data_IF_438690854887
#
_entry.id   IF_438690854887
#
_cell.length_a   1.000
_cell.length_b   1.000
_cell.length_c   1.000
_cell.angle_alpha   90.00
_cell.angle_beta   90.00
_cell.angle_gamma   90.00
#
_symmetry.space_group_name_H-M   'P 1'
#
loop_
_entity.id
_entity.type
_entity.pdbx_description
1 polymer ?
#
# COMPACT_ATOMS: atom_id res chain seq x y z
N UNK A 1 -9.50 -27.86 -13.35
CA UNK A 1 -8.98 -27.06 -12.07
C UNK A 1 -8.28 -25.75 -12.33
N UNK A 2 -8.15 -25.67 -13.91
CA UNK A 2 -7.38 -24.19 -13.84
C UNK A 2 -8.48 -23.73 -14.38
N UNK A 3 -9.76 -23.57 -15.02
CA UNK A 3 -10.41 -22.32 -15.22
C UNK A 3 -11.71 -22.06 -14.52
N UNK A 4 -11.13 -22.18 -12.99
CA UNK A 4 -11.54 -21.62 -11.54
C UNK A 4 -11.12 -20.33 -11.25
N UNK A 5 -9.94 -20.03 -12.19
CA UNK A 5 -9.26 -18.31 -12.24
C UNK A 5 -9.78 -17.89 -13.12
N UNK A 6 -11.35 -17.35 -13.18
CA UNK A 6 -11.62 -17.14 -14.45
C UNK A 6 -11.26 -15.68 -14.91
N UNK A 7 -10.24 -14.81 -14.08
CA UNK A 7 -9.87 -13.74 -14.25
C UNK A 7 -8.39 -13.59 -13.86
N UNK A 8 -7.42 -14.74 -14.13
CA UNK A 8 -6.03 -14.77 -13.58
C UNK A 8 -5.76 -13.59 -12.91
N UNK A 9 -6.52 -13.62 -11.39
CA UNK A 9 -6.11 -12.62 -10.74
C UNK A 9 -4.81 -13.00 -9.73
N UNK A 10 -4.83 -14.29 -9.47
CA UNK A 10 -3.96 -15.17 -8.80
C UNK A 10 -2.62 -14.89 -9.41
N UNK A 11 -1.94 -15.12 -10.75
CA UNK A 11 -0.89 -14.94 -12.08
C UNK A 11 -0.90 -13.17 -12.00
N UNK A 12 -1.57 -12.64 -12.33
CA UNK A 12 -1.29 -10.93 -12.06
C UNK A 12 -0.58 -10.68 -10.57
N UNK A 13 -1.15 -11.13 -9.28
CA UNK A 13 -0.87 -10.65 -8.69
C UNK A 13 0.68 -11.27 -8.17
N UNK A 14 0.53 -12.87 -7.94
CA UNK A 14 2.56 -13.57 -8.23
C UNK A 14 3.36 -12.98 -8.75
N UNK A 15 3.16 -12.45 -10.70
CA UNK A 15 3.58 -11.99 -11.12
C UNK A 15 4.13 -10.42 -11.38
N UNK A 16 3.09 -9.54 -9.99
CA UNK A 16 3.44 -8.44 -10.23
C UNK A 16 4.32 -8.47 -8.64
N UNK A 17 3.89 -9.58 -7.78
CA UNK A 17 5.53 -9.03 -7.01
C UNK A 17 6.49 -9.79 -7.23
N UNK A 18 6.88 -10.74 -8.31
CA UNK A 18 7.57 -11.33 -8.66
C UNK A 18 8.88 -10.05 -9.63
N UNK A 19 8.03 -9.15 -10.43
CA UNK A 19 8.46 -8.25 -11.09
C UNK A 19 9.28 -7.16 -10.30
N UNK A 20 8.30 -6.75 -9.27
CA UNK A 20 8.78 -5.74 -8.32
C UNK A 20 10.04 -6.16 -7.82
N UNK A 21 10.45 -7.29 -7.16
CA UNK A 21 11.30 -8.24 -6.58
C UNK A 21 12.63 -9.10 -7.50
N UNK A 22 12.60 -8.71 -8.88
CA UNK A 22 13.07 -9.33 -9.54
C UNK A 22 14.73 -9.19 -9.91
N UNK A 23 14.92 -8.41 -9.23
CA UNK A 23 16.97 -7.63 -8.97
C UNK A 23 17.22 -8.55 -7.79
N UNK A 24 16.43 -8.77 -6.85
CA UNK A 24 16.23 -9.33 -5.57
C UNK A 24 16.32 -11.14 -5.94
N UNK A 25 15.64 -11.43 -6.71
CA UNK A 25 15.11 -12.99 -6.78
C UNK A 25 16.23 -12.93 -8.22
N UNK A 26 17.18 -12.39 -8.92
CA UNK A 26 17.86 -13.15 -10.20
C UNK A 26 18.90 -12.81 -9.08
N UNK A 27 19.56 -12.29 -8.34
CA UNK A 27 20.67 -11.92 -7.34
C UNK A 27 20.82 -13.34 -6.66
N UNK A 28 19.86 -13.55 -6.04
CA UNK A 28 19.82 -14.36 -5.18
C UNK A 28 20.22 -15.96 -5.43
N UNK A 29 19.20 -16.45 -7.23
CA UNK A 29 19.51 -17.39 -7.90
C UNK A 29 20.78 -17.37 -8.57
N UNK A 30 21.30 -16.33 -8.84
CA UNK A 30 22.75 -16.54 -9.49
C UNK A 30 23.43 -16.69 -8.77
N UNK A 31 23.85 -16.01 -7.62
CA UNK A 31 24.91 -16.63 -6.65
C UNK A 31 24.51 -18.11 -5.69
N UNK A 32 23.52 -18.44 -5.83
CA UNK A 32 22.76 -19.73 -5.16
C UNK A 32 23.12 -20.88 -6.17
N UNK A 33 23.12 -20.48 -7.72
CA UNK A 33 23.28 -21.15 -8.72
C UNK A 33 24.67 -21.31 -9.11
N UNK A 34 26.04 -19.97 -8.76
CA UNK A 34 26.93 -20.31 -9.24
C UNK A 34 27.63 -20.99 -7.57
N UNK A 35 27.17 -21.24 -6.56
CA UNK A 35 27.45 -21.82 -5.30
C UNK A 35 27.60 -23.38 -5.79
N UNK A 36 25.49 -23.50 -6.62
CA UNK A 36 25.48 -24.93 -6.71
C UNK A 36 26.89 -25.71 -7.87
N UNK A 37 27.20 -24.89 -9.10
CA UNK A 37 27.96 -25.25 -9.76
C UNK A 37 29.44 -25.65 -9.12
N UNK A 38 29.66 -24.17 -8.33
CA UNK A 38 31.34 -24.57 -7.77
C UNK A 38 31.48 -25.75 -6.61
N UNK A 39 30.15 -26.00 -5.60
CA UNK A 39 29.95 -26.95 -4.61
C UNK A 39 30.65 -28.15 -5.19
N UNK A 40 29.05 -28.25 -6.24
CA UNK A 40 29.24 -29.62 -7.20
C UNK A 40 30.44 -30.42 -8.02
N UNK A 41 31.57 -29.33 -8.02
CA UNK A 41 32.75 -29.27 -8.61
C UNK A 41 33.47 -29.87 -7.85
N UNK A 42 34.08 -29.45 -6.45
CA UNK A 42 34.72 -29.67 -5.69
C UNK A 42 33.88 -30.84 -5.01
N UNK A 43 33.36 -31.33 -4.66
CA UNK A 43 32.75 -32.83 -3.85
C UNK A 43 32.93 -33.47 -4.79
N UNK A 44 33.07 -33.34 -6.79
CA UNK A 44 33.11 -34.13 -7.95
C UNK A 44 34.57 -34.89 -7.47
N UNK A 45 35.42 -33.11 -7.63
CA UNK A 45 36.77 -33.61 -7.65
C UNK A 45 37.83 -34.13 -6.17
N UNK A 46 36.76 -34.10 -5.20
CA UNK A 46 37.41 -35.10 -4.09
C UNK A 46 36.96 -36.14 -3.77
N UNK A 47 35.68 -36.70 -4.17
CA UNK A 47 35.04 -38.07 -4.25
C UNK A 47 34.84 -38.63 -5.53
N UNK A 48 35.66 -38.30 -6.46
CA UNK A 48 35.84 -39.36 -7.66
C UNK A 48 36.26 -40.61 -8.09
N UNK A 49 37.13 -40.87 -6.98
CA UNK A 49 38.08 -42.42 -6.60
C UNK A 49 37.58 -42.55 -5.54
N UNK A 50 36.02 -41.83 -4.72
CA UNK A 50 36.19 -42.67 -3.68
C UNK A 50 35.18 -43.46 -3.66
N UNK A 51 35.19 -44.78 -3.04
CA UNK A 51 34.48 -46.57 -3.03
C UNK A 51 33.49 -46.45 -1.88
N UNK A 52 32.69 -46.60 -1.90
CA UNK A 52 31.56 -46.32 -1.39
C UNK A 52 31.43 -47.70 -0.39
N UNK A 53 30.42 -48.42 0.55
CA UNK A 53 30.85 -49.14 1.64
C UNK A 53 30.35 -50.57 0.66
N UNK A 54 29.34 -50.59 -0.39
CA UNK A 54 28.80 -51.38 -1.19
C UNK A 54 29.93 -51.44 -2.82
N UNK A 55 30.98 -50.84 -2.48
CA UNK A 55 32.11 -51.25 -3.54
C UNK A 55 31.78 -50.39 -4.62
N UNK A 56 31.08 -49.48 -5.12
CA UNK A 56 30.40 -48.38 -5.95
C UNK A 56 31.15 -47.32 -5.79
N UNK A 57 31.42 -46.65 -6.86
CA UNK A 57 31.56 -45.48 -6.78
C UNK A 57 30.34 -44.49 -7.39
N UNK A 58 30.38 -43.17 -6.18
CA UNK A 58 28.86 -42.48 -6.02
C UNK A 58 28.70 -41.20 -7.48
N UNK A 59 30.62 -40.36 -7.45
CA UNK A 59 30.49 -39.62 -7.72
C UNK A 59 31.31 -40.10 -9.36
N UNK A 60 30.76 -41.06 -10.24
CA UNK A 60 30.91 -41.34 -11.56
C UNK A 60 31.63 -40.43 -12.69
N UNK A 61 30.08 -39.45 -12.72
CA UNK A 61 30.24 -38.29 -13.22
C UNK A 61 29.74 -37.08 -12.55
N UNK A 62 30.62 -35.76 -13.00
CA UNK A 62 30.01 -34.52 -12.70
C UNK A 62 28.40 -34.50 -12.67
N UNK A 63 27.23 -35.08 -13.43
CA UNK A 63 26.35 -34.59 -13.47
C UNK A 63 25.84 -35.38 -12.22
N UNK A 64 25.89 -36.69 -11.64
CA UNK A 64 26.37 -37.46 -10.19
C UNK A 64 26.11 -36.52 -9.00
N UNK A 65 27.51 -35.63 -9.29
CA UNK A 65 28.10 -34.26 -8.29
C UNK A 65 26.45 -33.55 -8.67
N UNK A 66 26.30 -32.76 -9.52
CA UNK A 66 25.01 -32.06 -9.67
C UNK A 66 23.94 -32.60 -9.06
N UNK A 67 23.65 -33.63 -9.53
CA UNK A 67 22.55 -34.30 -8.72
C UNK A 67 22.49 -34.49 -7.32
N UNK A 68 23.44 -34.60 -6.84
CA UNK A 68 23.38 -34.51 -5.22
C UNK A 68 23.57 -32.63 -4.98
N UNK A 69 23.88 -32.30 -5.20
CA UNK A 69 24.12 -30.52 -5.38
C UNK A 69 22.75 -30.49 -5.19
N UNK A 70 22.25 -30.19 -6.32
CA UNK A 70 20.15 -29.92 -6.13
C UNK A 70 19.78 -30.45 -5.52
N UNK A 71 20.15 -32.02 -4.82
CA UNK A 71 19.04 -32.91 -3.73
C UNK A 71 19.52 -32.01 -2.36
N UNK A 72 20.52 -31.74 -1.98
CA UNK A 72 20.96 -30.80 -0.97
C UNK A 72 20.90 -29.71 -0.86
N UNK A 73 21.15 -28.91 -1.83
CA UNK A 73 20.77 -27.23 -1.91
C UNK A 73 19.10 -26.81 -1.53
N UNK A 74 18.30 -27.51 -1.80
CA UNK A 74 16.97 -27.76 -1.71
C UNK A 74 16.75 -28.66 -0.89
N UNK A 75 17.55 -29.47 0.06
CA UNK A 75 17.27 -29.81 1.69
C UNK A 75 16.32 -30.84 1.13
N UNK A 76 16.36 -31.40 0.21
CA UNK A 76 15.52 -32.95 0.08
C UNK A 76 16.47 -33.66 1.12
N UNK A 77 17.34 -34.06 0.09
CA UNK A 77 18.61 -34.96 1.12
C UNK A 77 18.57 -36.63 1.13
N UNK A 78 17.71 -37.03 -0.61
CA UNK A 78 17.60 -38.82 -0.48
C UNK A 78 18.46 -39.35 0.32
N UNK A 79 19.56 -39.10 0.61
CA UNK A 79 20.91 -40.16 0.91
C UNK A 79 21.48 -40.74 -0.10
N UNK A 80 20.77 -41.12 -1.33
CA UNK A 80 21.49 -41.95 -2.46
C UNK A 80 23.00 -41.64 -2.78
N UNK A 81 23.43 -40.60 -2.93
CA UNK A 81 24.54 -40.38 -3.13
C UNK A 81 25.08 -39.48 -1.69
N UNK A 82 26.32 -39.73 -1.18
CA UNK A 82 27.10 -38.62 -0.02
C UNK A 82 28.22 -39.09 -0.09
N UNK A 83 29.02 -37.96 0.01
CA UNK A 83 30.61 -37.58 0.17
C UNK A 83 31.44 -38.98 1.05
N UNK A 84 31.63 -39.73 0.90
CA UNK A 84 32.66 -40.26 1.66
C UNK A 84 34.41 -39.75 2.36
N UNK A 85 34.92 -39.24 1.56
CA UNK A 85 35.78 -38.80 2.14
C UNK A 85 35.68 -37.61 2.79
N UNK A 86 36.61 -37.61 3.96
CA UNK A 86 36.53 -36.14 4.83
C UNK A 86 36.63 -34.68 4.09
N UNK A 87 37.26 -34.59 3.43
CA UNK A 87 37.99 -33.38 2.04
C UNK A 87 36.36 -32.95 1.60
N UNK A 88 35.77 -34.10 0.74
CA UNK A 88 34.47 -33.89 -0.07
C UNK A 88 33.44 -33.67 1.34
N UNK A 89 33.12 -34.39 2.90
CA UNK A 89 32.59 -33.47 3.69
C UNK A 89 32.65 -32.19 4.31
N UNK A 90 34.14 -31.94 4.15
CA UNK A 90 33.89 -30.16 4.77
C UNK A 90 33.66 -29.57 3.79
N UNK A 91 34.04 -29.90 2.25
CA UNK A 91 33.78 -28.91 1.42
C UNK A 91 32.05 -28.96 1.27
N UNK A 92 31.26 -30.06 1.18
CA UNK A 92 29.89 -30.17 1.21
C UNK A 92 29.35 -29.33 2.25
N UNK A 93 29.91 -29.41 3.75
CA UNK A 93 29.32 -29.05 4.77
C UNK A 93 29.92 -27.58 4.47
N UNK A 94 30.65 -26.91 4.51
CA UNK A 94 30.61 -25.32 4.05
C UNK A 94 29.84 -24.85 3.08
N UNK A 95 29.97 -25.56 1.75
CA UNK A 95 28.69 -24.81 0.86
C UNK A 95 27.30 -24.99 0.97
N UNK A 96 27.32 -26.09 1.76
CA UNK A 96 25.82 -26.39 2.17
C UNK A 96 25.09 -25.36 2.77
N UNK A 97 25.82 -24.83 3.94
CA UNK A 97 25.08 -23.54 4.65
C UNK A 97 25.31 -22.02 4.03
N UNK A 98 26.13 -21.87 3.01
CA UNK A 98 25.74 -20.82 2.55
C UNK A 98 24.76 -20.76 1.49
N UNK A 99 24.67 -22.18 0.51
CA UNK A 99 23.65 -22.84 -0.72
C UNK A 99 22.44 -22.81 -0.39
N UNK A 100 22.21 -22.90 1.14
CA UNK A 100 21.09 -23.14 1.43
C UNK A 100 20.37 -21.89 2.00
N UNK A 101 21.24 -21.18 2.26
CA UNK A 101 20.88 -19.77 2.67
C UNK A 101 20.03 -19.10 1.60
N UNK A 102 20.97 -19.02 0.37
CA UNK A 102 20.62 -18.43 -0.66
C UNK A 102 19.19 -19.14 -2.02
N UNK A 103 19.34 -20.02 -1.71
CA UNK A 103 18.06 -21.13 -1.92
C UNK A 103 16.85 -20.34 -1.56
N UNK A 104 16.86 -19.98 0.03
CA UNK A 104 15.91 -20.21 0.80
C UNK A 104 14.97 -18.67 0.77
N UNK A 105 15.82 -17.74 0.29
CA UNK A 105 16.24 -16.40 -0.25
C UNK A 105 14.43 -15.79 -1.39
N UNK A 106 14.64 -16.67 -2.28
CA UNK A 106 13.36 -16.46 -2.86
C UNK A 106 12.04 -16.72 -2.32
N UNK A 107 11.87 -17.77 -1.20
CA UNK A 107 10.68 -17.83 -0.66
C UNK A 107 10.35 -16.78 0.05
N UNK A 108 11.23 -16.32 1.10
CA UNK A 108 11.39 -15.27 1.93
C UNK A 108 10.82 -13.59 1.28
N UNK A 109 11.40 -13.24 0.21
CA UNK A 109 11.05 -12.38 -0.34
C UNK A 109 9.64 -12.24 -1.17
N UNK A 110 9.60 -13.14 -1.49
CA UNK A 110 7.86 -13.27 -2.17
C UNK A 110 7.00 -13.16 -0.84
N UNK A 111 6.99 -13.98 0.31
CA UNK A 111 6.77 -14.17 1.31
C UNK A 111 6.14 -12.32 2.19
N UNK A 112 7.19 -11.75 1.85
CA UNK A 112 7.58 -10.91 2.84
C UNK A 112 6.57 -9.99 1.49
N UNK A 113 6.61 -10.04 0.19
CA UNK A 113 6.29 -8.79 -0.86
C UNK A 113 4.63 -9.23 -0.54
N UNK A 114 4.49 -10.99 -0.83
CA UNK A 114 2.60 -10.73 -0.65
C UNK A 114 2.03 -9.87 0.99
N UNK A 115 2.59 -10.11 1.78
CA UNK A 115 2.60 -9.03 3.18
C UNK A 115 2.59 -7.95 2.72
N UNK A 116 3.52 -7.06 2.22
CA UNK A 116 3.47 -5.66 2.41
C UNK A 116 2.50 -5.51 1.01
N UNK A 117 2.04 -6.26 0.29
CA UNK A 117 0.83 -5.72 -0.56
C UNK A 117 -0.33 -6.04 -0.01
N UNK A 118 -0.79 -7.03 0.69
CA UNK A 118 -1.85 -6.98 1.70
C UNK A 118 -1.76 -6.06 2.63
N UNK A 119 -1.01 -5.43 3.56
CA UNK A 119 -1.39 -4.65 4.36
C UNK A 119 -1.33 -3.09 3.50
N UNK A 120 -0.67 -3.11 2.36
CA UNK A 120 -0.99 -1.69 1.32
C UNK A 120 -2.28 -1.89 1.06
N UNK A 121 -3.28 -2.73 0.75
CA UNK A 121 -4.48 -2.74 0.07
C UNK A 121 -5.48 -2.96 1.63
N UNK A 122 -5.19 -3.36 2.83
CA UNK A 122 -5.93 -2.54 3.73
C UNK A 122 -5.69 -0.84 3.83
N UNK A 123 -4.32 -0.49 3.71
CA UNK A 123 -4.40 1.05 3.51
C UNK A 123 -5.18 1.94 2.83
N UNK A 124 -4.85 1.20 1.65
CA UNK A 124 -5.76 1.91 0.59
C UNK A 124 -7.08 1.59 0.25
N UNK A 125 -7.88 1.00 1.80
CA UNK A 125 -9.34 0.89 2.00
C UNK A 125 -9.92 2.25 2.77
N UNK A 126 -8.90 3.20 3.19
CA UNK A 126 -8.67 4.75 3.34
C UNK A 126 -9.02 5.47 2.38
N UNK A 127 -8.81 4.97 0.61
CA UNK A 127 -9.07 5.90 -0.14
C UNK A 127 -10.61 6.31 -0.66
N UNK A 128 -11.35 5.56 -0.27
CA UNK A 128 -13.04 6.26 -0.12
C UNK A 128 -13.09 7.67 -0.01
N UNK A 129 -11.99 8.16 0.47
CA UNK A 129 -11.97 9.80 0.37
C UNK A 129 -11.68 10.08 -1.33
N UNK A 130 -11.33 9.49 -1.71
CA UNK A 130 -10.91 9.88 -3.00
C UNK A 130 -12.28 9.67 -4.51
N UNK A 131 -13.22 9.51 -4.22
CA UNK A 131 -14.16 9.08 -5.14
C UNK A 131 -15.05 10.63 -5.20
N UNK A 132 -14.64 11.42 -4.12
CA UNK A 132 -15.47 12.47 -4.02
C UNK A 132 -14.58 13.61 -5.06
N UNK A 133 -13.14 13.34 -4.94
CA UNK A 133 -12.15 13.93 -5.62
C UNK A 133 -12.35 13.56 -7.12
N UNK A 134 -12.57 12.68 -7.67
CA UNK A 134 -12.07 11.79 -8.66
C UNK A 134 -13.85 12.38 -9.47
N UNK A 135 -15.02 12.29 -8.53
CA UNK A 135 -16.06 12.84 -9.28
C UNK A 135 -16.00 14.46 -9.36
N UNK A 136 -15.43 15.04 -8.40
CA UNK A 136 -15.45 16.79 -8.86
C UNK A 136 -14.21 16.75 -9.99
N UNK A 137 -13.32 16.16 -10.31
CA UNK A 137 -12.76 16.27 -11.20
C UNK A 137 -13.38 15.92 -12.98
N UNK A 138 -13.97 15.70 -13.07
CA UNK A 138 -14.94 15.20 -14.13
C UNK A 138 -16.04 16.03 -14.24
N UNK A 139 -16.45 16.49 -13.25
CA UNK A 139 -17.56 17.51 -13.12
C UNK A 139 -17.10 18.93 -13.45
N UNK A 140 -16.28 18.73 -13.39
CA UNK A 140 -15.38 20.33 -13.67
C UNK A 140 -14.73 20.50 -14.63
N UNK A 141 -14.06 19.68 -15.19
CA UNK A 141 -13.84 19.33 -16.89
C UNK A 141 -14.91 19.68 -17.79
N UNK A 142 -15.88 19.16 -17.46
CA UNK A 142 -16.90 18.32 -18.14
C UNK A 142 -17.83 20.25 -18.32
N UNK A 143 -18.01 20.72 -16.98
CA UNK A 143 -18.58 22.45 -16.69
C UNK A 143 -17.31 23.12 -17.40
N UNK A 144 -15.84 23.17 -17.61
CA UNK A 144 -15.39 24.16 -18.61
C UNK A 144 -15.24 23.50 -20.11
N UNK A 145 -15.91 22.35 -20.14
CA UNK A 145 -16.13 22.16 -21.98
C UNK A 145 -17.30 22.78 -22.73
N UNK A 146 -18.66 22.79 -21.52
CA UNK A 146 -19.81 22.94 -21.35
C UNK A 146 -19.63 24.62 -21.55
N UNK A 147 -18.73 25.21 -21.00
CA UNK A 147 -18.65 27.06 -20.90
C UNK A 147 -18.72 27.50 -22.21
N UNK A 148 -18.44 26.53 -23.33
CA UNK A 148 -18.12 27.17 -24.70
C UNK A 148 -18.91 27.36 -25.42
N UNK A 149 -20.43 26.32 -24.47
CA UNK A 149 -21.49 26.30 -25.44
C UNK A 149 -22.83 27.60 -24.77
N UNK A 150 -23.15 28.83 -25.26
CA UNK A 150 -23.79 29.84 -24.66
C UNK A 150 -24.74 29.13 -23.93
N UNK A 151 -25.80 28.31 -25.07
CA UNK A 151 -27.32 27.58 -24.69
C UNK A 151 -26.86 26.24 -23.89
N UNK A 152 -26.02 26.37 -23.34
CA UNK A 152 -25.76 25.03 -22.04
C UNK A 152 -26.37 25.14 -21.12
N UNK A 153 -27.07 24.41 -20.48
CA UNK A 153 -27.81 24.43 -19.42
C UNK A 153 -27.04 24.33 -18.14
N UNK A 154 -25.53 24.45 -18.44
CA UNK A 154 -24.59 24.52 -17.27
C UNK A 154 -24.80 26.10 -16.46
N UNK A 155 -25.13 27.01 -17.25
CA UNK A 155 -25.65 28.68 -17.26
C UNK A 155 -27.06 28.86 -16.31
N UNK A 156 -27.88 27.78 -16.44
CA UNK A 156 -29.47 27.72 -15.53
C UNK A 156 -28.95 27.76 -14.19
N UNK A 157 -27.73 27.09 -13.82
CA UNK A 157 -27.30 26.99 -12.36
C UNK A 157 -27.33 28.84 -11.92
N UNK A 158 -26.42 29.15 -12.39
CA UNK A 158 -26.11 30.82 -12.17
C UNK A 158 -27.32 31.89 -12.17
N UNK A 159 -28.46 31.59 -13.58
CA UNK A 159 -29.85 32.36 -13.48
C UNK A 159 -30.66 32.04 -12.34
N UNK A 160 -30.69 30.71 -12.12
CA UNK A 160 -32.01 30.27 -10.99
C UNK A 160 -31.59 31.09 -10.18
N UNK A 161 -32.74 32.02 -9.37
CA UNK A 161 -32.39 32.74 -7.74
C UNK A 161 -32.40 31.32 -6.79
N UNK A 162 -32.03 32.00 -5.69
CA UNK A 162 -32.30 31.22 -4.92
C UNK A 162 -33.59 31.23 -4.36
N UNK A 163 -34.16 29.71 -4.18
CA UNK A 163 -35.29 29.54 -3.19
C UNK A 163 -35.56 30.61 -2.17
N UNK A 164 -35.95 31.77 -1.64
CA UNK A 164 -36.58 31.87 -0.59
C UNK A 164 -37.27 30.95 0.26
N UNK A 165 -36.25 30.01 1.43
CA UNK A 165 -36.69 29.42 2.20
C UNK A 165 -37.90 30.07 3.04
N UNK A 166 -39.15 30.02 2.35
CA UNK A 166 -40.25 30.42 3.22
C UNK A 166 -40.63 30.20 4.75
N UNK A 167 -39.79 31.18 5.77
CA UNK A 167 -40.08 30.61 6.86
C UNK A 167 -41.98 30.21 7.08
N UNK A 168 -42.40 29.35 6.86
CA UNK A 168 -44.57 29.01 7.61
C UNK A 168 -43.94 29.14 9.15
N UNK A 169 -44.55 30.43 9.19
CA UNK A 169 -45.49 30.98 10.45
C UNK A 169 -46.24 29.38 10.90
N UNK A 170 -46.60 28.44 11.33
CA UNK A 170 -47.58 27.87 12.08
C UNK A 170 -47.34 27.18 13.36
N UNK A 171 -48.30 27.45 14.32
CA UNK A 171 -48.09 27.54 16.01
C UNK A 171 -47.67 25.86 16.62
N UNK A 172 -46.55 26.35 17.25
CA UNK A 172 -46.03 25.27 18.73
C UNK A 172 -47.13 24.07 18.99
N UNK A 173 -47.00 23.35 18.47
CA UNK A 173 -47.09 22.03 19.78
C UNK A 173 -46.11 21.58 20.51
N UNK A 174 -46.02 21.28 21.76
CA UNK A 174 -45.43 20.70 22.96
C UNK A 174 -44.24 19.41 22.50
N UNK A 175 -43.04 19.49 23.37
CA UNK A 175 -42.39 18.49 23.21
C UNK A 175 -42.66 17.14 23.29
N UNK A 176 -42.49 16.35 23.05
CA UNK A 176 -42.67 14.81 23.24
C UNK A 176 -41.61 14.00 22.92
N UNK A 177 -40.75 13.80 24.14
CA UNK A 177 -39.49 12.43 24.06
C UNK A 177 -38.61 12.26 23.30
N UNK A 178 -37.22 12.25 23.37
CA UNK A 178 -36.27 12.25 23.00
C UNK A 178 -35.94 10.22 22.84
N UNK A 179 -35.87 9.96 21.80
CA UNK A 179 -35.80 8.49 22.12
C UNK A 179 -34.28 8.45 21.75
N UNK A 180 -33.46 8.01 22.72
CA UNK A 180 -32.27 7.68 22.91
C UNK A 180 -32.00 6.29 22.94
N UNK A 181 -30.94 6.75 21.57
CA UNK A 181 -30.45 5.45 20.81
C UNK A 181 -29.21 5.25 21.63
N UNK A 182 -29.02 4.16 22.32
CA UNK A 182 -28.35 3.42 23.56
C UNK A 182 -27.00 3.05 22.82
N UNK A 183 -25.90 4.15 22.60
CA UNK A 183 -24.70 3.63 22.18
C UNK A 183 -23.69 2.38 23.34
N UNK A 184 -23.80 1.43 22.84
CA UNK A 184 -23.19 0.10 23.73
C UNK A 184 -22.04 0.73 23.96
N UNK A 185 -21.49 1.15 25.15
CA UNK A 185 -20.01 1.42 25.66
C UNK A 185 -19.41 -0.28 25.70
N UNK A 186 -18.05 -0.53 25.02
CA UNK A 186 -17.05 -0.94 25.49
C UNK A 186 -16.22 -0.34 26.24
N UNK A 187 -16.17 -0.81 27.04
CA UNK A 187 -15.05 -0.29 28.53
C UNK A 187 -13.70 -1.06 28.10
N UNK A 188 -12.56 -0.74 28.06
CA UNK A 188 -11.20 -1.14 28.42
C UNK A 188 -10.74 -0.26 29.47
N UNK A 189 -10.24 -0.59 30.30
CA UNK A 189 -9.59 -0.42 31.56
C UNK A 189 -8.24 0.15 30.96
N UNK A 190 -7.53 0.98 32.63
CA UNK A 190 -6.57 1.25 32.67
C UNK A 190 -5.34 2.35 32.19
N UNK A 191 -5.30 3.49 33.36
CA UNK A 191 -4.15 3.96 34.02
C UNK A 191 -3.52 5.66 33.01
N UNK A 192 -3.76 6.67 33.34
CA UNK A 192 -3.17 7.76 33.74
C UNK A 192 -2.13 8.22 34.23
N UNK A 193 -1.21 8.59 33.82
CA UNK A 193 -0.05 9.39 34.06
C UNK A 193 1.03 10.43 33.48
N UNK A 194 0.59 11.33 34.05
CA UNK A 194 1.75 12.59 33.53
C UNK A 194 1.40 12.72 32.01
N UNK A 195 1.19 14.21 31.81
CA UNK A 195 1.49 15.65 30.95
C UNK A 195 2.44 16.20 31.06
N UNK A 196 3.17 16.94 30.53
CA UNK A 196 2.92 17.91 29.33
C UNK A 196 4.09 17.78 27.87
N UNK A 197 4.20 17.95 26.47
CA UNK A 197 4.68 19.11 25.77
C UNK A 197 5.32 18.59 24.77
N UNK A 198 4.43 18.93 23.87
CA UNK A 198 5.19 19.61 22.61
C UNK A 198 4.12 19.55 21.65
N UNK A 199 4.61 21.01 20.67
CA UNK A 199 4.00 21.93 20.25
C UNK A 199 3.40 21.02 18.42
N UNK A 200 2.21 21.15 17.78
CA UNK A 200 1.78 20.88 16.79
C UNK A 200 1.70 22.25 16.17
N UNK A 201 1.74 22.40 15.08
CA UNK A 201 1.44 22.91 13.65
C UNK A 201 0.69 22.56 12.79
N UNK A 202 -0.43 23.97 13.25
CA UNK A 202 -1.39 23.60 12.69
C UNK A 202 -1.53 24.52 11.66
N UNK A 203 -1.42 23.90 10.33
CA UNK A 203 -1.59 24.91 8.54
C UNK A 203 -2.92 25.43 8.65
N UNK A 204 -3.33 27.03 8.18
CA UNK A 204 -4.23 27.60 8.53
C UNK A 204 -4.85 27.46 7.06
N UNK A 205 -6.42 27.70 8.05
CA UNK A 205 -7.66 27.21 7.32
C UNK A 205 -8.08 28.89 6.63
N UNK A 206 -7.85 28.54 5.44
CA UNK A 206 -8.57 29.93 4.48
C UNK A 206 -10.13 29.73 4.36
N UNK A 207 -10.80 30.78 5.15
CA UNK A 207 -12.18 31.34 5.50
C UNK A 207 -11.96 32.45 4.35
N UNK A 208 -12.91 32.47 3.57
CA UNK A 208 -13.12 33.67 2.71
C UNK A 208 -14.29 34.58 3.01
N UNK A 209 -14.00 35.59 3.88
CA UNK A 209 -15.62 36.21 4.42
C UNK A 209 -16.04 36.61 3.29
N UNK A 210 -17.66 37.02 3.26
CA UNK A 210 -18.19 37.70 2.25
C UNK A 210 -18.53 38.79 2.06
N UNK A 211 -18.49 39.83 1.72
CA UNK A 211 -18.50 41.35 1.46
C UNK A 211 -19.54 42.35 2.05
N UNK A 212 -19.16 43.31 2.83
CA UNK A 212 -19.68 43.77 3.45
C UNK A 212 -20.46 45.34 2.90
N UNK A 213 -21.99 44.78 2.71
CA UNK A 213 -23.05 46.27 2.35
C UNK A 213 -22.67 47.49 2.24
N UNK A 214 -21.82 48.36 1.65
CA UNK A 214 -21.98 49.71 1.73
C UNK A 214 -23.28 50.31 1.42
N UNK A 215 -24.20 51.03 2.79
CA UNK A 215 -24.82 52.21 2.70
C UNK A 215 -24.43 53.97 2.37
N UNK A 216 -24.94 54.13 2.22
CA UNK A 216 -24.18 55.69 1.70
C UNK A 216 -24.29 56.73 2.93
N UNK A 217 -23.19 57.86 3.08
CA UNK A 217 -23.08 58.16 4.37
C UNK A 217 -24.09 59.64 3.96
N UNK A 218 -24.32 59.75 5.07
CA UNK A 218 -25.58 61.50 5.17
C UNK A 218 -24.60 62.27 5.13
N UNK A 219 -24.80 63.67 4.43
CA UNK A 219 -24.35 65.02 4.20
C UNK A 219 -24.63 65.59 5.52
N UNK A 220 -24.24 66.18 6.83
CA UNK A 220 -24.80 67.75 7.40
C UNK A 220 -24.87 68.89 6.69
N UNK A 221 -26.05 69.36 7.19
CA UNK A 221 -25.98 70.51 6.82
C UNK A 221 -26.73 71.06 8.60
N UNK A 222 -25.45 71.95 8.63
CA UNK A 222 -25.92 72.71 9.98
C UNK A 222 -25.97 74.23 10.16
N UNK A 223 -26.97 74.72 10.02
CA UNK A 223 -27.90 75.88 10.38
C UNK A 223 -27.03 76.68 11.84
N UNK A 224 -26.90 78.25 11.16
CA UNK A 224 -26.78 79.23 11.54
C UNK A 224 -26.54 80.42 11.60
N UNK A 225 -27.44 81.66 11.50
CA UNK A 225 -28.36 81.99 12.72
C UNK A 225 -29.34 82.92 11.83
N UNK A 226 -30.51 83.43 12.57
CA UNK A 226 -31.27 84.54 11.90
C UNK A 226 -30.87 85.84 12.67
N UNK A 227 -31.17 86.62 11.79
CA UNK A 227 -31.83 88.47 12.25
C UNK A 227 -31.55 89.48 10.72
N UNK A 228 -32.48 90.41 11.48
CA UNK A 228 -33.73 90.77 10.27
C UNK A 228 -32.91 92.36 10.09
N UNK A 229 -33.33 92.66 8.87
CA UNK A 229 -33.65 94.41 8.47
C UNK A 229 -32.33 95.38 8.52
N UNK A 230 -32.74 96.21 7.81
CA UNK A 230 -32.56 98.08 7.91
C UNK A 230 -32.23 98.76 8.95
#
# INVERSE_FOLDING_TARGET
>A
MLHVDRQGGTWRLLGSVVFIHRQELITTLYIGFLGLIFSSYFVYLAEKDAVNESGRIEFGSYADALWWGVVTVTTIGYGDKVPQTWVGKTIASCFSVFAISFFALPAGILGSGFALKVQQKQRQKHFNRQIPAAASLIQTAWRCYAAENPDSSTWKIYVRKPARSHTLLSPSPKPKKSVMVKKKKFKLDKDNGLSPGEKIFNVPHITCDPPEDRRPDHFSIDGYDSSVNI
#
